data_IF_230898594580
#
_entry.id   IF_230898594580
#
_cell.length_a   1.000
_cell.length_b   1.000
_cell.length_c   1.000
_cell.angle_alpha   90.00
_cell.angle_beta   90.00
_cell.angle_gamma   90.00
#
_symmetry.space_group_name_H-M   'P 1'
#
loop_
_entity.id
_entity.type
_entity.pdbx_description
1 polymer ?
#
# COMPACT_ATOMS: atom_id res chain seq x y z
N UNK A 1 -3.29 -8.34 -12.64
CA UNK A 1 -3.54 -8.89 -11.00
C UNK A 1 -2.72 -9.97 -10.51
N UNK A 2 -1.83 -10.13 -9.78
CA UNK A 2 -1.77 -11.55 -9.89
C UNK A 2 -2.21 -12.41 -9.59
N UNK A 3 -2.47 -13.51 -9.63
CA UNK A 3 -3.33 -14.57 -9.84
C UNK A 3 -2.73 -16.42 -9.31
N UNK A 4 -3.11 -17.02 -8.42
CA UNK A 4 -2.12 -18.43 -7.73
C UNK A 4 -3.15 -19.45 -8.21
N UNK A 5 -2.55 -20.43 -8.93
CA UNK A 5 -3.34 -22.00 -8.33
C UNK A 5 -3.41 -22.51 -7.17
N UNK A 6 -4.98 -22.86 -6.64
CA UNK A 6 -4.90 -23.35 -5.15
C UNK A 6 -5.91 -24.37 -5.52
N UNK A 7 -5.40 -25.76 -5.24
CA UNK A 7 -6.30 -26.89 -4.87
C UNK A 7 -7.05 -26.96 -3.62
N UNK A 8 -8.26 -27.22 -3.67
CA UNK A 8 -9.48 -27.84 -2.76
C UNK A 8 -8.88 -29.19 -2.14
N UNK A 9 -10.12 -29.33 -1.12
CA UNK A 9 -9.39 -30.56 -0.31
C UNK A 9 -10.54 -31.83 -1.30
N UNK A 10 -10.88 -31.57 -2.41
CA UNK A 10 -11.94 -32.28 -3.69
C UNK A 10 -10.93 -32.27 -4.73
N UNK A 11 -9.50 -32.21 -4.99
CA UNK A 11 -8.98 -31.91 -5.17
C UNK A 11 -9.08 -30.89 -6.76
N UNK A 12 -10.49 -30.46 -6.87
CA UNK A 12 -10.40 -29.55 -7.84
C UNK A 12 -9.41 -28.48 -7.84
N UNK A 13 -9.33 -27.44 -9.09
CA UNK A 13 -7.96 -26.37 -9.12
C UNK A 13 -9.03 -25.13 -9.33
N UNK A 14 -8.56 -24.00 -8.82
CA UNK A 14 -9.08 -22.79 -9.23
C UNK A 14 -7.76 -22.17 -9.25
N UNK A 15 -7.87 -21.01 -9.95
CA UNK A 15 -7.49 -19.58 -10.49
C UNK A 15 -7.86 -18.46 -9.23
N UNK A 16 -7.13 -18.29 -8.57
CA UNK A 16 -7.76 -17.75 -7.49
C UNK A 16 -6.80 -15.84 -7.22
N UNK A 17 -7.64 -15.11 -7.85
CA UNK A 17 -6.58 -13.83 -7.13
C UNK A 17 -6.22 -13.06 -6.14
N UNK A 18 -5.20 -12.58 -5.76
CA UNK A 18 -4.51 -11.50 -4.87
C UNK A 18 -5.62 -10.88 -4.05
N UNK A 19 -5.79 -11.07 -2.34
CA UNK A 19 -6.91 -10.57 -1.86
C UNK A 19 -8.05 -11.76 -1.46
N UNK A 20 -7.65 -12.85 -2.61
CA UNK A 20 -8.87 -13.80 -1.89
C UNK A 20 -7.92 -15.02 -0.88
N UNK A 21 -8.65 -15.81 -0.26
CA UNK A 21 -7.94 -16.84 0.36
C UNK A 21 -8.81 -17.91 0.52
N UNK A 22 -8.32 -19.52 0.56
CA UNK A 22 -9.52 -20.14 0.90
C UNK A 22 -9.00 -20.54 2.29
N UNK A 23 -9.96 -20.94 2.78
CA UNK A 23 -10.55 -21.28 4.54
C UNK A 23 -11.28 -22.84 4.03
N UNK A 24 -10.40 -23.81 4.67
CA UNK A 24 -10.78 -25.09 4.69
C UNK A 24 -10.62 -25.67 6.00
N UNK A 25 -11.39 -25.64 6.92
CA UNK A 25 -11.50 -25.83 8.45
C UNK A 25 -12.63 -26.88 8.70
N UNK A 26 -12.14 -27.69 9.34
CA UNK A 26 -13.63 -29.17 9.68
C UNK A 26 -14.89 -28.70 9.39
N UNK A 27 -15.61 -27.16 10.29
CA UNK A 27 -16.99 -27.13 9.58
C UNK A 27 -17.01 -25.82 8.89
N UNK A 28 -15.96 -25.58 7.84
CA UNK A 28 -16.20 -23.90 7.48
C UNK A 28 -14.82 -24.36 6.24
N UNK A 29 -15.67 -24.18 4.72
CA UNK A 29 -15.28 -24.40 3.80
C UNK A 29 -15.91 -23.13 3.13
N UNK A 30 -14.70 -22.02 2.39
CA UNK A 30 -14.90 -20.94 1.64
C UNK A 30 -14.00 -19.92 0.99
N UNK A 31 -14.39 -18.83 0.49
CA UNK A 31 -13.15 -18.19 0.03
C UNK A 31 -13.70 -16.51 1.21
N UNK A 32 -12.53 -16.76 1.94
CA UNK A 32 -12.32 -15.35 2.50
C UNK A 32 -11.23 -14.00 1.46
N UNK A 33 -12.03 -13.30 1.59
CA UNK A 33 -12.07 -11.91 0.82
C UNK A 33 -11.47 -11.07 1.83
N UNK A 34 -10.11 -10.36 1.15
CA UNK A 34 -9.09 -10.18 2.45
C UNK A 34 -8.67 -8.36 2.11
N UNK A 35 -9.51 -7.73 1.31
CA UNK A 35 -9.54 -6.42 0.38
C UNK A 35 -10.13 -5.13 1.47
N UNK A 36 -9.92 -4.23 2.06
CA UNK A 36 -10.64 -3.35 3.03
C UNK A 36 -11.70 -3.78 4.43
N UNK A 37 -10.69 -5.19 5.06
CA UNK A 37 -11.40 -5.85 6.04
C UNK A 37 -11.48 -7.33 5.06
N UNK A 38 -12.15 -8.13 6.05
CA UNK A 38 -12.41 -10.05 5.58
C UNK A 38 -13.91 -10.22 5.45
N UNK A 39 -14.41 -10.75 4.24
CA UNK A 39 -15.15 -11.06 4.38
C UNK A 39 -15.34 -12.57 3.82
N UNK A 40 -16.37 -13.49 4.03
CA UNK A 40 -15.95 -15.24 3.98
C UNK A 40 -17.55 -15.37 2.92
N UNK A 41 -17.37 -16.12 2.03
CA UNK A 41 -18.00 -16.64 1.17
C UNK A 41 -18.25 -18.32 1.20
N UNK A 42 -18.89 -18.65 1.75
CA UNK A 42 -19.27 -20.10 1.68
C UNK A 42 -19.59 -20.74 0.95
N UNK A 43 -18.81 -22.31 0.61
CA UNK A 43 -19.24 -22.88 -0.95
C UNK A 43 -20.70 -23.23 -0.38
N UNK A 44 -21.08 -23.26 0.72
CA UNK A 44 -22.35 -23.70 0.80
C UNK A 44 -22.97 -25.34 0.61
N UNK A 45 -21.75 -26.41 0.77
CA UNK A 45 -21.80 -27.44 0.35
C UNK A 45 -20.39 -28.15 1.16
N UNK A 46 -20.73 -29.10 1.63
CA UNK A 46 -19.53 -30.52 2.63
C UNK A 46 -18.68 -30.74 1.35
N UNK A 47 -19.12 -31.26 0.21
CA UNK A 47 -18.42 -31.77 -1.24
C UNK A 47 -17.67 -30.90 -1.45
N UNK A 48 -17.62 -29.69 -1.58
CA UNK A 48 -16.87 -28.09 -3.00
C UNK A 48 -17.12 -28.13 -3.75
N UNK A 49 -18.86 -28.55 -3.84
CA UNK A 49 -19.46 -28.23 -5.18
C UNK A 49 -19.66 -26.85 -5.56
N UNK A 50 -19.48 -26.29 -4.55
CA UNK A 50 -20.33 -24.63 -4.59
C UNK A 50 -19.08 -23.61 -4.40
N UNK A 51 -17.59 -24.71 -4.63
CA UNK A 51 -16.67 -23.32 -4.56
C UNK A 51 -16.44 -22.58 -5.34
N UNK A 52 -16.98 -23.08 -6.63
CA UNK A 52 -16.99 -22.10 -7.46
C UNK A 52 -17.60 -21.33 -7.71
N UNK A 53 -18.78 -21.22 -7.85
CA UNK A 53 -19.74 -20.33 -7.44
C UNK A 53 -19.40 -19.06 -6.61
N UNK A 54 -18.95 -19.95 -5.23
CA UNK A 54 -18.46 -18.67 -4.08
C UNK A 54 -17.39 -18.20 -4.27
N UNK A 55 -16.55 -18.74 -4.67
CA UNK A 55 -15.26 -18.00 -5.63
C UNK A 55 -15.86 -16.77 -6.59
N UNK A 56 -16.63 -16.95 -7.27
CA UNK A 56 -17.11 -16.39 -8.52
C UNK A 56 -17.72 -14.74 -7.38
N UNK A 57 -18.79 -14.89 -6.38
CA UNK A 57 -18.94 -14.15 -5.59
C UNK A 57 -18.03 -13.19 -4.90
N UNK A 58 -17.00 -13.73 -4.59
CA UNK A 58 -15.88 -13.33 -3.98
C UNK A 58 -15.09 -12.52 -4.99
N UNK A 59 -14.76 -12.81 -5.90
CA UNK A 59 -13.93 -12.29 -7.08
C UNK A 59 -14.91 -11.03 -7.52
N UNK A 60 -16.65 -10.97 -7.70
CA UNK A 60 -17.25 -10.09 -8.01
C UNK A 60 -17.21 -8.80 -6.58
N UNK A 61 -17.17 -9.70 -4.98
CA UNK A 61 -17.45 -7.96 -4.24
C UNK A 61 -15.49 -7.60 -4.46
N UNK A 62 -14.67 -8.53 -4.67
CA UNK A 62 -13.44 -8.00 -4.63
C UNK A 62 -13.10 -6.87 -5.40
N UNK A 63 -13.80 -6.92 -6.76
CA UNK A 63 -13.46 -6.13 -7.87
C UNK A 63 -14.53 -4.98 -7.32
N UNK A 64 -15.42 -5.03 -6.97
CA UNK A 64 -16.48 -3.69 -6.65
C UNK A 64 -15.88 -2.91 -5.15
N UNK A 65 -15.08 -3.91 -4.53
CA UNK A 65 -14.28 -3.08 -3.03
C UNK A 65 -12.80 -2.16 -4.08
N UNK A 66 -12.27 -2.63 -5.10
CA UNK A 66 -10.83 -2.16 -5.66
C UNK A 66 -11.77 -0.79 -6.19
N UNK A 67 -12.45 -0.95 -6.93
CA UNK A 67 -13.43 0.12 -7.51
C UNK A 67 -13.64 1.63 -6.51
N UNK A 68 -14.46 1.05 -5.35
CA UNK A 68 -14.70 2.11 -4.03
C UNK A 68 -13.26 2.52 -3.29
N UNK A 69 -12.91 1.24 -2.40
CA UNK A 69 -11.95 1.47 -2.01
C UNK A 69 -10.52 1.83 -2.34
N UNK A 70 -9.65 3.11 -1.69
CA UNK A 70 -8.09 2.88 -1.89
C UNK A 70 -7.45 2.17 -1.53
N UNK A 71 -6.51 1.89 -2.73
CA UNK A 71 -5.66 0.69 -2.65
C UNK A 71 -4.88 0.63 -0.72
N UNK A 72 -4.59 -0.65 -0.69
CA UNK A 72 -4.30 -0.48 0.28
C UNK A 72 -2.20 -0.34 0.28
N UNK A 73 -2.01 0.53 1.05
CA UNK A 73 -0.32 1.23 1.50
C UNK A 73 -0.13 0.35 2.56
N UNK A 74 1.69 0.27 2.54
CA UNK A 74 2.13 -0.45 3.54
C UNK A 74 3.24 0.84 3.70
N UNK A 75 2.53 2.28 3.69
CA UNK A 75 3.26 3.27 4.16
C UNK A 75 3.09 3.61 5.84
N UNK A 76 3.92 3.69 6.36
CA UNK A 76 4.19 4.44 7.82
C UNK A 76 3.11 5.31 8.00
N UNK A 77 2.37 5.68 8.80
CA UNK A 77 1.44 6.41 9.04
C UNK A 77 1.61 6.96 10.50
N UNK A 78 1.94 6.43 11.61
CA UNK A 78 2.39 6.75 12.93
C UNK A 78 3.92 6.55 12.58
N UNK A 79 4.34 7.42 13.95
CA UNK A 79 5.74 7.53 14.27
C UNK A 79 6.31 6.07 14.68
N UNK A 80 7.60 5.84 14.95
CA UNK A 80 7.97 4.57 15.35
C UNK A 80 8.05 4.70 16.81
N UNK A 81 8.31 3.79 17.99
CA UNK A 81 8.18 4.35 19.03
C UNK A 81 9.84 4.41 19.38
N UNK A 82 10.58 4.14 18.94
CA UNK A 82 11.87 4.27 19.10
C UNK A 82 12.37 5.87 18.09
N UNK A 83 11.20 6.19 17.40
CA UNK A 83 11.59 7.65 17.57
C UNK A 83 11.98 8.69 18.47
N UNK A 84 12.89 9.05 18.87
CA UNK A 84 13.26 9.91 20.25
C UNK A 84 13.06 11.40 19.79
N UNK A 85 12.56 11.77 18.80
CA UNK A 85 12.01 13.20 17.99
C UNK A 85 10.36 13.64 17.77
N UNK A 86 9.62 14.08 18.17
CA UNK A 86 8.14 14.84 17.94
C UNK A 86 8.15 15.04 16.31
N UNK A 87 9.12 15.22 15.40
CA UNK A 87 8.77 15.16 13.95
C UNK A 87 8.08 13.93 13.57
N UNK A 88 7.17 14.46 12.40
CA UNK A 88 6.44 13.36 11.77
C UNK A 88 7.16 12.20 10.77
N UNK A 89 6.39 11.53 10.32
CA UNK A 89 7.04 10.12 9.88
C UNK A 89 7.48 10.58 8.19
N UNK A 90 8.51 10.41 8.22
CA UNK A 90 9.23 10.48 7.15
C UNK A 90 10.15 11.83 6.99
N UNK A 91 9.90 12.41 7.87
CA UNK A 91 10.71 13.89 8.39
C UNK A 91 11.78 13.20 9.60
N UNK A 92 13.16 14.11 9.56
CA UNK A 92 14.31 13.60 10.31
C UNK A 92 14.92 15.38 10.23
N UNK A 93 15.82 15.26 11.09
CA UNK A 93 16.45 16.34 11.68
C UNK A 93 16.18 17.23 13.06
N UNK A 94 16.48 18.41 13.59
CA UNK A 94 17.68 19.14 12.61
C UNK A 94 18.81 18.49 12.46
N UNK A 95 19.09 18.34 10.72
CA UNK A 95 20.44 18.29 10.30
C UNK A 95 21.28 19.36 10.12
N UNK A 96 22.58 19.72 10.83
CA UNK A 96 23.60 20.37 11.23
C UNK A 96 24.50 20.20 9.88
N UNK A 97 24.71 20.72 9.08
CA UNK A 97 26.11 20.33 8.09
C UNK A 97 27.14 21.79 7.93
N UNK A 98 28.41 21.29 7.94
CA UNK A 98 29.41 22.41 7.86
C UNK A 98 29.77 22.86 6.09
N UNK A 99 29.49 24.12 5.48
CA UNK A 99 29.29 24.06 4.18
C UNK A 99 31.01 24.56 3.83
N UNK A 100 31.93 23.63 3.50
CA UNK A 100 32.85 23.53 3.72
C UNK A 100 33.60 24.97 2.58
N UNK A 101 32.74 25.62 1.90
CA UNK A 101 32.77 27.12 1.07
C UNK A 101 32.80 28.04 1.91
N UNK A 102 31.66 28.15 2.69
CA UNK A 102 30.86 29.04 3.34
C UNK A 102 31.53 29.30 4.89
N UNK A 103 32.55 28.07 5.38
CA UNK A 103 33.27 28.49 6.65
C UNK A 103 31.45 28.67 8.41
N UNK A 104 30.57 28.27 7.31
CA UNK A 104 29.44 28.13 8.23
C UNK A 104 28.42 27.28 8.49
N UNK A 105 27.71 26.81 9.50
CA UNK A 105 26.86 25.68 9.65
C UNK A 105 25.79 25.54 8.80
N UNK A 106 25.11 25.13 8.35
CA UNK A 106 23.71 25.58 7.63
C UNK A 106 22.78 23.91 8.32
N UNK A 107 21.59 24.72 8.89
CA UNK A 107 20.63 23.47 9.00
C UNK A 107 19.36 23.08 8.11
N UNK A 108 19.17 22.05 7.96
CA UNK A 108 17.80 21.43 7.59
C UNK A 108 17.22 20.53 8.04
N UNK A 109 15.92 19.83 7.25
CA UNK A 109 15.13 18.76 7.58
C UNK A 109 15.62 17.98 6.35
N UNK A 110 15.51 16.65 6.94
CA UNK A 110 15.51 15.76 5.64
C UNK A 110 14.02 15.33 6.12
N UNK A 111 13.44 15.10 4.23
CA UNK A 111 12.59 14.53 4.35
C UNK A 111 12.35 13.45 3.07
N UNK A 112 11.63 11.83 3.74
CA UNK A 112 11.58 10.84 2.66
C UNK A 112 10.28 11.38 1.92
N UNK A 113 10.15 11.00 0.42
CA UNK A 113 8.91 11.22 0.01
C UNK A 113 9.05 9.46 -0.73
N UNK A 114 7.62 9.10 -0.47
CA UNK A 114 7.43 7.81 -0.99
C UNK A 114 7.23 7.76 -2.76
N UNK A 115 7.94 6.55 -3.43
CA UNK A 115 7.14 7.20 -4.92
C UNK A 115 6.55 5.64 -4.83
N UNK A 116 5.38 5.58 -5.62
CA UNK A 116 5.16 3.81 -6.43
C UNK A 116 5.81 3.39 -6.96
N UNK A 117 6.10 2.17 -6.71
CA UNK A 117 7.02 1.30 -8.10
C UNK A 117 8.19 1.73 -7.86
N UNK A 118 8.85 2.65 -7.22
CA UNK A 118 10.42 3.21 -7.38
C UNK A 118 10.65 3.40 -5.61
N UNK A 119 12.13 3.38 -5.54
CA UNK A 119 13.10 3.89 -4.63
C UNK A 119 12.47 5.10 -3.93
N UNK A 120 11.95 5.55 -2.39
CA UNK A 120 11.39 6.85 -2.01
C UNK A 120 12.77 7.72 -2.06
N UNK A 121 12.09 8.71 -2.63
CA UNK A 121 13.53 10.03 -2.90
C UNK A 121 13.74 10.44 -1.32
N UNK A 122 14.94 10.82 -1.44
CA UNK A 122 15.41 12.08 0.09
C UNK A 122 15.45 13.56 -0.80
N UNK A 123 14.59 14.53 0.80
CA UNK A 123 14.97 15.58 -0.14
C UNK A 123 15.32 16.33 1.05
N UNK A 124 15.82 17.80 1.04
CA UNK A 124 15.91 18.73 2.31
C UNK A 124 15.82 19.71 1.86
N UNK A 125 14.96 20.00 3.32
CA UNK A 125 14.80 21.68 2.99
C UNK A 125 15.03 22.45 4.22
N UNK A 126 15.86 23.33 3.51
CA UNK A 126 16.61 24.08 4.31
C UNK A 126 15.68 24.99 5.67
N UNK A 127 16.48 25.51 6.71
CA UNK A 127 15.64 25.99 7.39
C UNK A 127 16.65 27.61 8.00
N UNK A 128 18.24 27.46 7.48
CA UNK A 128 19.05 28.56 8.11
C UNK A 128 20.44 28.06 8.49
N UNK A 129 21.27 29.06 8.32
CA UNK A 129 22.80 29.07 8.90
C UNK A 129 22.46 29.23 10.36
N UNK A 130 23.82 29.00 10.98
CA UNK A 130 24.08 29.51 12.41
C UNK A 130 23.79 30.51 12.66
N UNK A 131 23.82 31.60 12.44
CA UNK A 131 23.66 33.08 12.19
C UNK A 131 22.34 33.55 12.22
N UNK A 132 21.35 32.80 10.95
CA UNK A 132 20.74 33.44 10.60
C UNK A 132 19.31 32.05 10.90
N UNK A 133 19.13 31.34 11.82
CA UNK A 133 18.51 29.90 12.64
C UNK A 133 17.51 31.18 13.94
N UNK A 134 15.91 30.95 13.00
CA UNK A 134 14.96 31.37 14.11
C UNK A 134 14.23 30.17 14.34
N UNK A 135 13.42 30.67 15.40
CA UNK A 135 11.93 29.50 15.80
C UNK A 135 10.74 29.55 14.94
N UNK A 136 10.78 30.88 13.95
CA UNK A 136 9.93 31.19 12.71
C UNK A 136 10.08 30.43 11.63
N UNK A 137 11.55 30.55 11.34
CA UNK A 137 12.10 29.98 10.18
C UNK A 137 12.09 28.25 10.36
N UNK A 138 12.63 27.88 11.47
CA UNK A 138 12.33 26.21 11.69
C UNK A 138 10.89 25.77 11.90
N UNK A 139 9.95 26.28 12.06
CA UNK A 139 8.40 26.32 12.13
C UNK A 139 8.03 26.42 10.72
N UNK A 140 8.45 27.39 9.86
CA UNK A 140 8.18 27.47 8.14
C UNK A 140 8.41 25.99 7.34
N UNK A 141 9.84 26.09 7.99
CA UNK A 141 10.41 24.66 7.56
C UNK A 141 9.93 23.32 7.76
N UNK A 142 9.22 23.28 8.84
CA UNK A 142 8.73 22.02 9.05
C UNK A 142 7.25 21.84 8.57
N UNK A 143 6.30 23.44 8.10
CA UNK A 143 5.19 23.39 7.49
C UNK A 143 6.26 23.17 6.02
N UNK A 144 6.67 23.12 5.56
CA UNK A 144 6.85 23.32 3.94
C UNK A 144 7.25 21.67 4.44
N UNK A 145 7.62 20.89 5.04
CA UNK A 145 8.35 19.62 4.80
C UNK A 145 7.41 18.51 4.73
N UNK A 146 6.22 18.93 5.83
CA UNK A 146 4.99 18.37 6.10
C UNK A 146 3.78 18.09 4.96
N UNK A 147 3.98 18.89 4.45
CA UNK A 147 3.36 19.22 3.05
C UNK A 147 4.17 18.49 1.71
N UNK A 148 5.25 18.47 1.68
CA UNK A 148 6.10 17.82 0.84
C UNK A 148 5.52 16.39 0.63
N UNK A 149 5.65 16.25 1.89
CA UNK A 149 5.45 14.38 2.41
C UNK A 149 4.19 14.03 2.28
N UNK A 150 3.06 15.20 2.65
CA UNK A 150 1.34 14.93 2.16
C UNK A 150 1.17 14.84 1.04
N UNK A 151 2.12 15.65 -0.17
CA UNK A 151 1.86 15.43 -1.41
C UNK A 151 2.27 14.18 -1.90
N UNK A 152 3.49 13.65 -1.68
CA UNK A 152 4.42 12.71 -1.81
C UNK A 152 3.43 11.31 -1.45
N UNK A 153 2.91 11.33 -0.55
CA UNK A 153 1.41 10.72 -0.26
C UNK A 153 0.35 10.40 -0.67
N UNK A 154 -0.30 11.38 -0.90
CA UNK A 154 -1.40 11.74 -1.70
C UNK A 154 -0.99 11.13 -3.27
N UNK A 155 -0.08 11.87 -4.08
CA UNK A 155 0.63 11.30 -5.10
C UNK A 155 1.10 9.25 -5.50
N UNK A 156 1.46 8.82 -4.28
CA UNK A 156 1.79 7.12 -3.73
C UNK A 156 0.47 6.75 -3.80
N UNK A 157 -1.11 6.89 -3.02
CA UNK A 157 -1.71 6.45 -3.09
C UNK A 157 -2.75 6.42 -3.98
N UNK A 158 -2.38 7.66 -5.13
CA UNK A 158 -3.20 7.39 -6.67
C UNK A 158 -2.93 6.82 -7.07
N UNK A 159 -1.60 6.81 -7.25
CA UNK A 159 -0.71 6.00 -8.13
C UNK A 159 -0.71 4.56 -8.12
N UNK A 160 -1.33 4.14 -6.64
CA UNK A 160 -1.19 2.68 -6.23
C UNK A 160 -2.45 2.24 -6.94
N UNK A 161 -3.67 2.97 -6.16
CA UNK A 161 -5.13 2.58 -6.14
C UNK A 161 -5.37 2.55 -7.89
N UNK A 162 -5.00 3.48 -9.07
CA UNK A 162 -4.83 3.71 -10.70
C UNK A 162 -4.11 2.16 -10.75
N UNK A 163 -2.85 2.04 -10.61
CA UNK A 163 -2.63 0.59 -10.73
C UNK A 163 -3.00 -1.18 -10.45
N UNK A 164 -3.74 -0.91 -9.05
CA UNK A 164 -4.62 -1.34 -8.43
C UNK A 164 -5.91 -1.71 -9.57
N UNK A 165 -6.25 -1.07 -10.09
CA UNK A 165 -8.17 -0.20 -10.87
C UNK A 165 -7.63 -1.05 -12.21
N UNK A 166 -6.60 -0.91 -12.72
CA UNK A 166 -6.30 -1.34 -13.93
C UNK A 166 -5.92 -2.78 -13.65
N UNK A 167 -5.07 -3.17 -13.05
CA UNK A 167 -5.01 -4.84 -12.37
C UNK A 167 -6.37 -5.48 -12.55
N UNK A 168 -7.48 -4.72 -12.03
CA UNK A 168 -8.29 -5.59 -11.64
C UNK A 168 -9.10 -5.59 -12.90
N UNK A 169 -9.28 -4.99 -13.54
CA UNK A 169 -9.97 -4.23 -15.23
C UNK A 169 -9.48 -5.41 -16.01
N UNK A 170 -7.90 -5.91 -16.07
CA UNK A 170 -7.77 -6.49 -16.53
C UNK A 170 -8.28 -8.42 -16.09
N UNK A 171 -8.39 -8.19 -14.85
CA UNK A 171 -9.06 -9.44 -14.48
C UNK A 171 -10.62 -9.94 -14.49
N UNK A 172 -11.06 -8.64 -15.02
CA UNK A 172 -12.68 -8.27 -15.36
C UNK A 172 -12.71 -8.75 -16.55
N UNK A 173 -11.80 -8.28 -17.58
CA UNK A 173 -12.00 -8.55 -18.98
C UNK A 173 -11.93 -10.49 -19.35
N UNK A 174 -12.93 -10.51 -20.02
CA UNK A 174 -12.76 -12.06 -20.84
C UNK A 174 -11.74 -12.55 -21.74
N UNK A 175 -10.48 -13.04 -20.71
CA UNK A 175 -9.75 -13.95 -21.37
C UNK A 175 -9.35 -14.79 -21.99
N UNK A 176 -9.03 -15.62 -23.04
CA UNK A 176 -9.96 -17.09 -23.46
C UNK A 176 -9.04 -18.22 -22.96
N UNK A 177 -9.59 -18.32 -21.42
CA UNK A 177 -9.38 -19.40 -20.77
C UNK A 177 -9.19 -20.56 -20.90
N UNK A 178 -8.99 -21.12 -22.15
CA UNK A 178 -8.89 -22.71 -22.77
C UNK A 178 -7.82 -23.35 -21.84
N UNK A 179 -7.50 -23.75 -21.18
CA UNK A 179 -6.30 -25.13 -20.64
C UNK A 179 -6.72 -25.80 -20.59
N UNK A 180 -6.55 -26.96 -21.77
CA UNK A 180 -7.01 -28.18 -22.05
C UNK A 180 -6.26 -29.09 -20.34
N UNK A 181 -7.32 -29.95 -20.21
CA UNK A 181 -6.40 -30.99 -19.74
C UNK A 181 -5.21 -31.42 -20.04
N UNK A 182 -4.22 -31.77 -19.27
CA UNK A 182 -2.73 -32.85 -19.10
C UNK A 182 -3.26 -33.78 -18.25
#
# INVERSE_FOLDING_TARGET
MKVRDVVIFSGERFEVPQGIQRIDHRATHGWQLRYGGTKLFSDGSPDGSGASEALAHATRELLARIARLPAPSRLQRVPNENKTTDLPVGISGPIVRLRREAGVRDCSLAVSLPRFGDSPRRCSVYIGTENTYTPEKYEAALARAIKLRLQAETAYQRAATRAKRAAASELAAPAPRRRAKR
#
